data_IF_799974602310
#
_entry.id   IF_799974602310
#
_cell.length_a   1.000
_cell.length_b   1.000
_cell.length_c   1.000
_cell.angle_alpha   90.00
_cell.angle_beta   90.00
_cell.angle_gamma   90.00
#
_symmetry.space_group_name_H-M   'P 1'
#
loop_
_entity.id
_entity.type
_entity.pdbx_description
1 polymer ?
#
# COMPACT_ATOMS: atom_id res chain seq x y z
N UNK A 1 -31.12 27.29 3.40
CA UNK A 1 -29.90 26.93 2.14
C UNK A 1 -29.31 25.96 2.82
N UNK A 2 -29.67 24.67 2.59
CA UNK A 2 -28.49 23.85 3.42
C UNK A 2 -26.97 23.50 2.16
N UNK A 3 -26.42 23.97 2.88
CA UNK A 3 -25.09 23.38 2.13
C UNK A 3 -24.68 22.10 2.74
N UNK A 4 -23.98 21.10 1.88
CA UNK A 4 -23.25 20.04 2.81
C UNK A 4 -23.99 18.57 2.35
N UNK A 5 -23.48 17.97 1.38
CA UNK A 5 -23.38 16.74 0.88
C UNK A 5 -22.38 16.57 -0.60
N UNK A 6 -21.22 16.77 -0.10
CA UNK A 6 -19.81 16.54 -0.84
C UNK A 6 -19.56 15.36 -0.37
N UNK A 7 -20.03 14.13 -1.10
CA UNK A 7 -19.82 12.38 -1.64
C UNK A 7 -18.47 12.49 -1.60
N UNK A 8 -17.51 12.36 -0.86
CA UNK A 8 -15.93 12.25 -1.34
C UNK A 8 -16.36 10.79 -2.05
N UNK A 9 -16.81 10.89 -3.00
CA UNK A 9 -15.72 9.05 -3.47
C UNK A 9 -15.02 8.60 -3.50
N UNK A 10 -14.16 7.89 -2.60
CA UNK A 10 -13.02 7.67 -1.84
C UNK A 10 -12.32 6.35 -2.72
N UNK A 11 -12.05 6.60 -4.11
CA UNK A 11 -11.68 6.19 -5.27
C UNK A 11 -10.60 5.26 -4.65
N UNK A 12 -10.43 4.24 -4.08
CA UNK A 12 -9.25 2.80 -4.11
C UNK A 12 -8.66 3.15 -5.90
N UNK A 13 -8.04 3.69 -5.97
CA UNK A 13 -6.61 4.06 -6.62
C UNK A 13 -5.57 3.50 -6.37
N UNK A 14 -5.33 2.20 -6.78
CA UNK A 14 -3.73 1.59 -6.36
C UNK A 14 -2.79 2.44 -6.51
N UNK A 15 -2.70 3.59 -5.84
CA UNK A 15 -1.32 4.78 -5.54
C UNK A 15 0.39 3.84 -5.82
N UNK A 16 0.46 3.10 -6.86
CA UNK A 16 1.80 2.18 -6.52
C UNK A 16 3.05 3.41 -6.49
N UNK A 17 3.37 3.37 -5.73
CA UNK A 17 4.35 4.77 -5.21
C UNK A 17 5.76 4.81 -6.30
N UNK A 18 6.41 5.63 -6.34
CA UNK A 18 7.28 5.80 -7.64
C UNK A 18 8.45 4.96 -7.48
N UNK A 19 8.26 4.12 -5.83
CA UNK A 19 9.50 3.61 -6.15
C UNK A 19 8.89 1.91 -5.90
N UNK A 20 7.37 1.30 -6.13
CA UNK A 20 6.95 0.51 -6.02
C UNK A 20 7.31 -0.10 -7.34
N UNK A 21 8.12 -2.01 -7.24
CA UNK A 21 8.16 -2.93 -8.24
C UNK A 21 6.75 -3.01 -9.16
N UNK A 22 7.01 -3.71 -10.19
CA UNK A 22 6.20 -3.86 -11.03
C UNK A 22 5.71 -5.28 -10.51
N UNK A 23 4.30 -5.90 -10.31
CA UNK A 23 3.91 -7.22 -10.08
C UNK A 23 4.43 -8.36 -10.58
N UNK A 24 5.26 -9.32 -10.05
CA UNK A 24 5.95 -10.10 -10.61
C UNK A 24 7.43 -9.88 -10.77
N UNK A 25 8.14 -8.82 -10.77
CA UNK A 25 9.29 -8.43 -10.26
C UNK A 25 10.27 -9.63 -9.78
N UNK A 26 11.59 -9.69 -10.41
CA UNK A 26 12.47 -10.72 -10.24
C UNK A 26 12.65 -9.90 -8.00
N UNK A 27 12.66 -10.71 -7.28
CA UNK A 27 13.04 -10.15 -5.42
C UNK A 27 14.63 -10.02 -6.27
N UNK A 28 14.83 -9.02 -5.03
CA UNK A 28 16.49 -8.57 -5.14
C UNK A 28 17.40 -9.37 -4.57
N UNK A 29 18.33 -10.34 -4.86
CA UNK A 29 18.94 -11.54 -4.53
C UNK A 29 19.34 -11.36 -3.24
N UNK A 30 19.75 -9.91 -2.46
CA UNK A 30 20.24 -9.59 -0.87
C UNK A 30 18.90 -9.82 -0.01
N UNK A 31 17.69 -9.51 -1.11
CA UNK A 31 16.61 -9.77 0.53
C UNK A 31 16.07 -11.20 0.98
N UNK A 32 16.57 -11.71 1.99
CA UNK A 32 15.88 -12.78 2.25
C UNK A 32 14.56 -12.38 3.21
N UNK A 33 13.79 -12.62 3.21
CA UNK A 33 12.47 -12.77 3.70
C UNK A 33 12.10 -13.90 5.16
N UNK A 34 12.82 -14.78 4.66
CA UNK A 34 13.02 -15.83 5.50
C UNK A 34 12.96 -15.50 7.14
N UNK A 35 13.83 -14.36 7.01
CA UNK A 35 14.46 -13.62 8.51
C UNK A 35 13.09 -12.40 8.57
N UNK A 36 12.72 -11.90 8.02
CA UNK A 36 11.46 -10.43 8.24
C UNK A 36 10.46 -11.31 8.71
N UNK A 37 10.22 -10.79 9.93
CA UNK A 37 8.47 -11.26 10.99
C UNK A 37 7.82 -10.57 9.94
N UNK A 38 7.69 -9.46 9.13
CA UNK A 38 6.62 -9.26 8.05
C UNK A 38 6.69 -8.95 6.58
N UNK A 39 7.26 -10.16 6.60
CA UNK A 39 7.78 -10.29 4.96
C UNK A 39 6.78 -9.75 3.87
N UNK A 40 7.29 -8.68 3.10
CA UNK A 40 6.44 -7.76 2.00
C UNK A 40 5.79 -6.90 2.56
N UNK A 41 5.35 -6.42 3.97
CA UNK A 41 5.20 -5.30 4.47
C UNK A 41 6.37 -4.35 4.44
N UNK A 42 6.12 -3.01 3.69
CA UNK A 42 6.91 -1.87 4.45
C UNK A 42 6.76 -1.34 5.20
N UNK A 43 7.80 -1.07 6.22
CA UNK A 43 7.98 -0.41 7.93
C UNK A 43 7.07 0.48 7.43
N UNK A 44 6.38 1.72 6.01
CA UNK A 44 6.32 3.09 6.19
C UNK A 44 4.69 2.43 5.14
N UNK A 45 4.11 1.28 5.00
CA UNK A 45 2.48 1.18 4.99
C UNK A 45 2.06 1.76 6.38
N UNK A 46 1.01 2.20 5.73
CA UNK A 46 0.00 2.39 6.96
C UNK A 46 -0.84 1.94 6.95
N UNK A 47 -1.43 1.55 8.35
CA UNK A 47 -2.18 0.67 8.80
C UNK A 47 -3.18 0.15 8.14
N UNK A 48 -3.58 -1.33 7.57
CA UNK A 48 -4.96 -1.43 7.01
C UNK A 48 -5.66 -1.37 7.68
N UNK A 49 -6.93 -0.43 7.24
CA UNK A 49 -7.93 -0.04 7.84
C UNK A 49 -8.54 -1.19 9.19
N UNK A 50 -8.68 -0.68 10.14
CA UNK A 50 -9.65 -2.30 11.22
C UNK A 50 -11.23 -1.91 10.93
N UNK A 51 -11.69 -3.12 10.26
CA UNK A 51 -12.79 -2.93 10.02
C UNK A 51 -13.50 -3.32 11.34
#
# INVERSE_FOLDING_TARGET
MTTEDTTAENGAGESTGRHAAKEGAERHPLIDLARDPNPGRADHAAEDDPE
#
